data_IF_350177110298
#
_entry.id   IF_350177110298
#
_cell.length_a   1.000
_cell.length_b   1.000
_cell.length_c   1.000
_cell.angle_alpha   90.00
_cell.angle_beta   90.00
_cell.angle_gamma   90.00
#
_symmetry.space_group_name_H-M   'P 1'
#
loop_
_entity.id
_entity.type
_entity.pdbx_description
1 polymer ?
#
# COMPACT_ATOMS: atom_id res chain seq x y z
N UNK A 1 10.87 19.71 -1.87
CA UNK A 1 11.65 18.32 -1.73
C UNK A 1 10.36 17.35 -2.25
N UNK A 2 10.73 16.74 -3.00
CA UNK A 2 9.44 15.13 -3.49
C UNK A 2 9.95 14.00 -3.21
N UNK A 3 9.04 13.71 -1.94
CA UNK A 3 9.00 12.29 -2.04
C UNK A 3 8.00 12.41 -2.69
N UNK A 4 8.66 11.68 -4.08
CA UNK A 4 7.63 11.30 -5.87
C UNK A 4 6.34 10.12 -4.69
N UNK A 5 5.18 10.42 -4.54
CA UNK A 5 4.40 9.62 -4.52
C UNK A 5 3.83 9.57 -5.93
N UNK A 6 3.66 8.15 -5.96
CA UNK A 6 2.84 7.60 -7.57
C UNK A 6 1.93 8.45 -8.03
N UNK A 7 1.52 9.43 -7.67
CA UNK A 7 0.72 10.78 -8.73
C UNK A 7 1.79 11.47 -9.12
N UNK A 8 3.29 11.40 -8.35
CA UNK A 8 3.72 12.60 -9.24
C UNK A 8 4.50 11.64 -10.09
N UNK A 9 5.06 10.31 -10.02
CA UNK A 9 5.35 9.70 -11.11
C UNK A 9 4.45 9.51 -12.27
N UNK A 10 3.18 9.80 -12.25
CA UNK A 10 2.16 9.11 -13.05
C UNK A 10 2.15 10.95 -13.57
N UNK A 11 2.19 12.00 -13.34
CA UNK A 11 2.17 13.67 -14.22
C UNK A 11 3.48 13.63 -14.71
N UNK A 12 4.58 12.74 -14.29
CA UNK A 12 6.03 13.14 -14.77
C UNK A 12 6.11 11.90 -15.89
N UNK A 13 5.53 11.04 -15.97
CA UNK A 13 5.73 9.81 -17.00
C UNK A 13 4.50 9.58 -17.53
N UNK A 14 3.26 10.13 -17.62
CA UNK A 14 1.58 9.97 -17.95
C UNK A 14 0.85 11.16 -17.74
N UNK A 15 1.28 11.64 -18.92
CA UNK A 15 0.40 13.20 -18.39
C UNK A 15 -1.07 13.18 -18.43
N UNK A 16 -1.90 13.50 -17.73
CA UNK A 16 -2.83 13.50 -17.38
C UNK A 16 -3.87 14.45 -18.65
N UNK A 17 -3.41 15.07 -19.71
CA UNK A 17 -3.85 15.57 -20.66
C UNK A 17 -4.51 14.90 -21.85
N UNK A 18 -4.27 13.22 -21.24
CA UNK A 18 -4.78 12.28 -22.70
C UNK A 18 -5.99 11.53 -22.43
N UNK A 19 -6.40 11.79 -21.17
CA UNK A 19 -7.39 11.28 -20.48
C UNK A 19 -8.98 11.69 -19.88
N UNK A 20 -9.03 13.22 -19.87
CA UNK A 20 -9.97 14.43 -20.20
C UNK A 20 -10.25 14.78 -21.81
N UNK A 21 -10.68 14.15 -22.56
CA UNK A 21 -11.60 15.13 -23.33
C UNK A 21 -13.18 14.31 -23.42
N UNK A 22 -13.24 14.54 -22.03
CA UNK A 22 -15.11 14.47 -22.04
C UNK A 22 -15.70 16.28 -22.35
N UNK A 23 -15.73 16.79 -23.09
CA UNK A 23 -16.57 18.34 -23.75
C UNK A 23 -18.01 17.83 -22.82
N UNK A 24 -18.54 18.86 -22.47
CA UNK A 24 -19.61 18.44 -21.99
C UNK A 24 -20.68 18.84 -23.02
N UNK A 25 -21.53 17.91 -23.35
CA UNK A 25 -22.45 17.41 -24.09
C UNK A 25 -23.72 17.62 -22.87
N UNK A 26 -24.73 18.68 -23.46
CA UNK A 26 -25.85 18.70 -22.87
C UNK A 26 -27.08 17.85 -23.71
N UNK A 27 -27.39 17.02 -22.35
CA UNK A 27 -28.56 16.03 -22.39
C UNK A 27 -29.70 16.84 -23.11
N UNK A 28 -30.00 16.24 -24.14
CA UNK A 28 -31.66 16.54 -25.01
C UNK A 28 -32.48 15.91 -24.93
N UNK A 29 -33.91 16.46 -24.77
CA UNK A 29 -34.63 15.60 -23.75
C UNK A 29 -35.31 14.52 -24.67
N UNK A 30 -34.63 13.76 -25.57
CA UNK A 30 -34.62 12.75 -26.48
C UNK A 30 -34.57 11.90 -26.30
N UNK A 31 -33.32 11.18 -25.59
CA UNK A 31 -33.00 9.50 -24.85
C UNK A 31 -33.27 8.82 -23.90
N UNK A 32 -34.74 9.68 -23.57
CA UNK A 32 -35.85 8.73 -22.55
C UNK A 32 -36.74 7.64 -23.04
N UNK A 33 -36.51 7.81 -24.59
CA UNK A 33 -37.55 7.01 -25.06
C UNK A 33 -37.25 5.71 -25.79
N UNK A 34 -35.64 5.81 -25.44
CA UNK A 34 -35.01 4.18 -25.61
C UNK A 34 -34.82 3.37 -24.70
N UNK A 35 -35.20 3.45 -23.89
CA UNK A 35 -34.96 2.82 -22.57
C UNK A 35 -35.95 1.84 -22.24
N UNK A 36 -37.53 1.67 -22.91
CA UNK A 36 -38.97 1.38 -22.44
C UNK A 36 -38.99 0.21 -23.49
N UNK A 37 -38.43 -0.29 -23.88
CA UNK A 37 -39.12 -1.20 -25.00
C UNK A 37 -38.48 -2.51 -25.02
N UNK A 38 -37.56 -3.08 -23.72
CA UNK A 38 -37.04 -4.21 -23.88
C UNK A 38 -37.21 -4.94 -21.80
N UNK A 39 -38.90 -4.85 -21.92
CA UNK A 39 -39.34 -5.43 -20.89
C UNK A 39 -40.64 -5.60 -20.86
N UNK A 40 -40.93 -6.55 -21.70
CA UNK A 40 -42.19 -7.28 -22.13
C UNK A 40 -42.16 -8.34 -22.91
N UNK A 41 -41.69 -9.44 -22.99
CA UNK A 41 -42.43 -10.83 -23.09
C UNK A 41 -41.50 -12.06 -22.15
N UNK A 42 -41.70 -12.10 -21.03
CA UNK A 42 -41.64 -14.05 -20.78
C UNK A 42 -42.62 -13.61 -19.08
N UNK A 43 -44.21 -14.53 -19.57
CA UNK A 43 -44.90 -15.38 -18.43
C UNK A 43 -45.75 -16.17 -19.33
N UNK A 44 -45.40 -17.55 -18.52
CA UNK A 44 -46.29 -18.99 -18.35
C UNK A 44 -45.40 -20.05 -18.29
N UNK A 45 -45.68 -20.98 -17.30
CA UNK A 45 -46.68 -21.56 -16.68
C UNK A 45 -45.63 -22.25 -16.19
N UNK A 46 -46.56 -22.23 -14.65
CA UNK A 46 -47.25 -23.55 -13.43
C UNK A 46 -45.59 -24.32 -12.51
N UNK A 47 -46.21 -24.69 -11.51
CA UNK A 47 -47.02 -25.33 -10.65
C UNK A 47 -46.26 -25.44 -9.22
N UNK A 48 -47.03 -25.17 -7.96
CA UNK A 48 -46.88 -26.04 -6.90
C UNK A 48 -46.06 -25.49 -5.53
N UNK A 49 -47.08 -25.48 -4.61
CA UNK A 49 -46.66 -24.81 -2.93
C UNK A 49 -46.05 -26.12 -2.30
N UNK A 50 -45.91 -26.00 -1.10
CA UNK A 50 -46.11 -25.12 0.26
C UNK A 50 -45.08 -24.36 0.88
N UNK A 51 -45.06 -23.37 1.53
CA UNK A 51 -44.74 -22.99 2.68
C UNK A 51 -43.79 -23.34 3.82
N UNK A 52 -43.04 -22.68 4.57
CA UNK A 52 -42.42 -22.86 5.80
C UNK A 52 -41.89 -21.52 5.78
N UNK A 53 -42.91 -20.80 7.19
CA UNK A 53 -42.21 -19.67 7.73
C UNK A 53 -40.75 -20.14 8.64
N UNK A 54 -39.65 -19.53 8.13
CA UNK A 54 -38.92 -19.58 9.13
C UNK A 54 -38.21 -17.77 9.31
N UNK A 55 -38.96 -16.82 10.51
CA UNK A 55 -38.48 -15.99 11.24
C UNK A 55 -36.65 -15.46 11.56
N UNK A 56 -36.38 -15.32 10.41
CA UNK A 56 -34.45 -14.68 10.50
C UNK A 56 -34.60 -13.26 10.42
N UNK A 57 -34.20 -12.89 11.95
CA UNK A 57 -33.91 -11.60 11.98
C UNK A 57 -33.19 -10.59 11.00
N UNK A 58 -33.18 -10.08 10.27
CA UNK A 58 -32.59 -9.47 9.34
C UNK A 58 -31.70 -8.63 9.31
N UNK A 59 -30.51 -8.57 9.92
CA UNK A 59 -29.57 -7.55 10.30
C UNK A 59 -28.93 -7.23 8.84
N UNK A 60 -29.63 -5.86 8.97
CA UNK A 60 -29.29 -4.68 7.85
C UNK A 60 -27.79 -4.47 7.28
N UNK A 61 -26.87 -5.14 8.12
CA UNK A 61 -25.40 -4.96 7.89
C UNK A 61 -25.29 -5.11 6.10
N UNK A 62 -24.87 -4.16 5.78
CA UNK A 62 -24.34 -3.77 4.35
C UNK A 62 -23.04 -4.65 4.09
N UNK A 63 -22.79 -5.64 3.28
CA UNK A 63 -21.53 -6.46 2.62
C UNK A 63 -20.33 -5.43 3.02
N UNK A 64 -19.14 -6.01 4.09
CA UNK A 64 -18.03 -5.26 4.20
C UNK A 64 -17.33 -4.87 2.96
N UNK A 65 -17.42 -5.53 1.46
CA UNK A 65 -16.58 -5.25 0.60
C UNK A 65 -17.15 -3.84 -0.04
N UNK A 66 -18.62 -3.45 -0.13
CA UNK A 66 -19.26 -2.26 -0.14
C UNK A 66 -19.03 -0.95 0.46
N UNK A 67 -18.71 -1.48 1.84
CA UNK A 67 -17.98 -0.34 3.02
C UNK A 67 -16.87 0.22 2.79
N UNK A 68 -16.21 -0.90 2.17
CA UNK A 68 -14.64 -0.57 1.71
C UNK A 68 -14.42 0.08 0.56
N UNK A 69 -14.94 -0.42 -0.12
CA UNK A 69 -15.39 0.50 -1.39
C UNK A 69 -15.61 1.80 -1.39
N UNK A 70 -16.90 2.17 -0.98
CA UNK A 70 -16.88 3.66 -0.48
C UNK A 70 -15.87 4.14 0.50
N UNK A 71 -15.47 3.74 1.40
CA UNK A 71 -14.31 4.57 2.40
C UNK A 71 -13.15 4.90 1.80
N UNK A 72 -12.86 4.11 0.54
CA UNK A 72 -11.70 4.30 -0.48
C UNK A 72 -12.24 5.19 -1.77
N UNK A 73 -13.82 5.48 -2.15
CA UNK A 73 -13.96 6.47 -3.04
C UNK A 73 -14.07 7.96 -2.20
N UNK A 74 -14.33 8.02 -0.99
CA UNK A 74 -14.49 9.15 -0.21
C UNK A 74 -13.16 9.70 0.43
N UNK A 75 -11.75 8.83 0.51
CA UNK A 75 -10.46 9.24 0.97
C UNK A 75 -9.84 10.74 0.74
N UNK A 76 -9.51 10.66 -1.01
CA UNK A 76 -9.45 11.67 -1.41
C UNK A 76 -10.29 12.66 -1.14
N UNK A 77 -11.07 13.23 -1.13
CA UNK A 77 -12.18 14.26 -0.73
C UNK A 77 -12.16 14.78 0.64
N UNK A 78 -12.17 13.83 1.80
CA UNK A 78 -11.45 14.08 3.15
C UNK A 78 -10.26 14.34 3.51
N UNK A 79 -9.03 13.86 2.39
CA UNK A 79 -7.68 14.40 2.32
C UNK A 79 -7.93 16.11 1.80
N UNK A 80 -8.05 16.15 0.77
CA UNK A 80 -8.68 17.58 0.16
C UNK A 80 -9.48 18.06 1.25
N UNK A 81 -10.55 18.25 1.84
CA UNK A 81 -10.68 18.79 3.03
C UNK A 81 -9.78 18.92 4.33
N UNK A 82 -9.04 17.83 4.64
CA UNK A 82 -7.79 18.16 5.25
C UNK A 82 -7.15 19.18 4.85
N UNK A 83 -6.26 19.09 4.23
CA UNK A 83 -5.37 20.07 3.75
C UNK A 83 -5.62 21.37 3.04
N UNK A 84 -7.24 21.78 2.68
CA UNK A 84 -7.73 22.92 3.05
C UNK A 84 -7.81 23.53 4.33
N UNK A 85 -8.03 22.77 5.14
CA UNK A 85 -8.62 23.15 6.67
C UNK A 85 -7.07 23.73 6.93
N UNK A 86 -5.72 22.77 6.88
CA UNK A 86 -4.56 22.98 7.51
C UNK A 86 -4.00 24.05 6.74
N UNK A 87 -4.44 24.83 5.43
CA UNK A 87 -4.20 25.87 4.81
C UNK A 87 -4.66 27.03 5.37
N UNK A 88 -5.73 26.89 5.78
CA UNK A 88 -6.30 27.92 6.52
C UNK A 88 -6.31 28.47 7.74
N UNK A 89 -5.46 27.31 8.62
CA UNK A 89 -4.67 27.56 9.67
C UNK A 89 -3.35 28.06 9.97
N UNK A 90 -3.02 27.99 8.64
CA UNK A 90 -1.46 28.02 9.03
C UNK A 90 -0.80 29.53 8.78
N UNK A 91 -0.15 29.62 9.32
CA UNK A 91 0.34 31.24 9.65
C UNK A 91 0.89 31.46 8.22
N UNK A 92 1.46 32.89 8.20
CA UNK A 92 2.12 33.41 7.48
C UNK A 92 3.66 33.19 6.82
N UNK A 93 3.95 31.95 7.52
CA UNK A 93 5.26 31.53 7.59
C UNK A 93 5.89 29.95 6.67
N UNK A 94 3.67 29.31 6.72
CA UNK A 94 3.39 28.08 6.63
C UNK A 94 3.69 27.46 7.49
N UNK A 95 3.21 27.98 8.80
CA UNK A 95 3.65 26.75 9.95
C UNK A 95 2.36 26.63 10.48
N UNK A 96 2.19 25.02 10.37
CA UNK A 96 0.88 24.41 10.32
C UNK A 96 0.66 24.12 11.89
N UNK A 97 -1.01 24.25 12.35
CA UNK A 97 -0.88 24.14 13.64
C UNK A 97 -1.04 22.34 14.39
N UNK A 98 -0.31 21.99 15.14
CA UNK A 98 -0.08 20.88 15.65
C UNK A 98 -1.47 20.45 16.92
N UNK A 99 -2.17 19.24 16.57
CA UNK A 99 -3.39 18.77 17.51
C UNK A 99 -2.60 18.69 18.73
N UNK A 100 -2.84 19.05 19.95
CA UNK A 100 -2.79 18.48 21.48
C UNK A 100 -2.37 16.74 21.47
N UNK A 101 -3.11 16.09 20.58
CA UNK A 101 -2.85 14.37 20.75
C UNK A 101 -1.22 14.46 19.56
N UNK A 102 -1.10 14.81 18.70
CA UNK A 102 0.58 14.91 18.01
C UNK A 102 1.29 15.86 19.44
N UNK A 103 1.33 16.75 20.56
CA UNK A 103 1.98 17.41 21.08
C UNK A 103 2.51 16.22 22.23
N UNK A 104 1.03 15.87 22.64
CA UNK A 104 1.74 14.58 23.71
C UNK A 104 2.18 13.27 23.44
N UNK A 105 1.83 13.21 21.86
CA UNK A 105 3.03 12.01 21.76
C UNK A 105 4.14 12.37 21.12
N UNK A 106 4.81 13.16 21.34
CA UNK A 106 5.79 13.23 21.46
C UNK A 106 7.18 13.18 22.34
N UNK A 107 8.55 12.79 22.24
CA UNK A 107 8.77 11.92 23.69
C UNK A 107 8.79 12.50 24.20
N UNK A 108 8.89 12.46 25.55
CA UNK A 108 9.28 13.07 26.74
C UNK A 108 10.21 14.19 26.67
N UNK A 109 9.81 15.10 27.39
CA UNK A 109 10.82 17.09 27.42
C UNK A 109 11.09 17.11 25.98
N UNK A 110 10.22 16.69 24.95
CA UNK A 110 10.53 17.80 23.32
C UNK A 110 9.53 18.37 23.25
N UNK A 111 10.57 19.98 23.09
CA UNK A 111 9.31 21.05 22.97
C UNK A 111 8.87 21.30 21.25
N UNK A 112 8.29 21.18 20.87
CA UNK A 112 7.95 21.17 19.19
C UNK A 112 7.96 22.48 19.09
N UNK A 113 8.72 23.63 18.18
CA UNK A 113 8.66 24.80 17.90
C UNK A 113 7.81 24.77 16.62
N UNK A 114 7.81 24.14 15.65
CA UNK A 114 6.83 24.94 14.71
C UNK A 114 6.63 23.32 13.88
N UNK A 115 5.56 23.09 13.11
CA UNK A 115 5.42 22.26 11.77
C UNK A 115 4.99 22.64 10.48
N UNK A 116 5.62 22.63 9.60
CA UNK A 116 5.90 22.48 7.87
C UNK A 116 5.49 21.50 7.09
N UNK A 117 4.23 21.72 5.63
CA UNK A 117 4.01 20.61 4.97
C UNK A 117 5.58 20.33 4.24
N UNK A 118 5.64 18.97 4.53
CA UNK A 118 6.78 18.35 3.90
C UNK A 118 6.56 17.27 3.06
N UNK A 119 7.14 17.33 1.65
CA UNK A 119 6.92 16.00 0.98
C UNK A 119 5.53 16.14 0.05
N UNK A 120 5.31 14.84 -0.56
CA UNK A 120 4.15 14.89 -0.92
C UNK A 120 3.50 13.38 -1.03
N UNK A 121 2.34 13.15 -0.64
CA UNK A 121 1.93 11.90 -0.72
C UNK A 121 0.17 12.01 -1.14
N UNK A 122 -0.04 10.90 -2.46
CA UNK A 122 -1.56 10.82 -3.16
C UNK A 122 -2.71 10.43 -1.42
N UNK A 123 -2.07 10.07 -0.29
CA UNK A 123 -2.67 9.43 0.43
C UNK A 123 -3.01 9.91 2.07
N UNK A 124 -1.92 10.93 1.69
CA UNK A 124 -1.63 11.76 3.45
C UNK A 124 -1.45 13.08 2.75
N UNK A 125 -1.55 14.07 4.13
CA UNK A 125 -0.31 15.17 4.73
C UNK A 125 0.50 14.57 5.52
N UNK A 126 1.86 15.35 4.57
CA UNK A 126 2.77 14.96 5.47
C UNK A 126 3.59 16.39 5.93
N UNK A 127 4.27 16.34 7.30
CA UNK A 127 4.55 17.64 7.48
C UNK A 127 6.09 17.20 8.63
N UNK A 128 6.99 18.05 8.51
CA UNK A 128 7.94 18.32 9.41
C UNK A 128 8.08 18.91 10.85
N UNK A 129 7.83 18.33 11.52
CA UNK A 129 8.10 18.77 12.98
C UNK A 129 9.51 19.48 13.07
N UNK A 130 9.91 20.43 13.75
CA UNK A 130 11.27 21.36 14.02
C UNK A 130 10.93 21.15 15.98
N UNK A 131 11.41 20.48 16.69
CA UNK A 131 11.86 20.41 17.99
C UNK A 131 13.03 20.75 18.71
N UNK A 132 12.69 21.33 20.06
CA UNK A 132 14.33 20.82 20.58
C UNK A 132 13.94 19.59 21.98
N UNK A 133 14.84 18.34 22.04
CA UNK A 133 14.77 17.54 23.09
C UNK A 133 14.82 18.02 24.77
N UNK A 134 14.82 17.41 25.63
CA UNK A 134 15.04 17.90 26.50
C UNK A 134 16.36 18.49 27.39
N UNK A 135 17.30 18.31 26.69
CA UNK A 135 18.63 19.00 26.74
C UNK A 135 18.74 20.42 26.02
N UNK A 136 17.97 20.33 25.57
CA UNK A 136 17.93 22.02 24.45
C UNK A 136 18.67 21.64 22.95
N UNK A 137 19.15 19.84 22.78
CA UNK A 137 19.24 19.62 21.19
C UNK A 137 18.04 20.02 19.95
N UNK A 138 18.36 20.34 18.90
CA UNK A 138 17.49 20.15 17.91
C UNK A 138 16.89 19.21 17.63
N UNK A 139 15.96 18.33 17.61
CA UNK A 139 15.43 17.27 17.07
C UNK A 139 14.30 17.68 16.08
N UNK A 140 14.37 16.84 15.00
CA UNK A 140 13.03 16.76 14.22
C UNK A 140 12.21 15.68 14.05
N UNK A 141 10.75 15.51 13.69
CA UNK A 141 10.34 14.17 13.44
C UNK A 141 9.25 14.17 12.07
N UNK A 142 9.06 13.46 11.43
CA UNK A 142 8.12 13.44 10.51
C UNK A 142 6.52 13.00 10.72
N UNK A 143 5.68 13.59 10.34
CA UNK A 143 4.30 13.58 10.97
C UNK A 143 3.80 13.64 9.25
N UNK A 144 2.73 12.40 9.84
CA UNK A 144 1.99 11.98 8.41
C UNK A 144 0.57 11.81 9.70
N UNK A 145 -0.48 12.38 8.07
CA UNK A 145 -1.98 12.68 8.93
C UNK A 145 -2.79 11.98 7.62
N UNK A 146 -3.78 10.96 7.94
CA UNK A 146 -4.75 10.89 7.27
C UNK A 146 -6.45 10.98 7.73
N UNK A 147 -7.01 10.97 6.75
CA UNK A 147 -8.10 11.52 7.18
C UNK A 147 -9.41 10.31 7.05
N UNK A 148 -10.63 10.49 7.49
CA UNK A 148 -11.34 9.30 7.74
C UNK A 148 -11.03 7.72 8.20
N UNK A 149 -11.84 7.01 8.14
CA UNK A 149 -12.00 6.33 8.73
C UNK A 149 -11.16 5.18 8.72
N UNK A 150 -10.60 4.90 7.19
CA UNK A 150 -9.53 4.40 6.72
C UNK A 150 -8.38 4.50 7.49
N UNK A 151 -7.94 6.04 8.15
CA UNK A 151 -6.85 6.48 8.58
C UNK A 151 -6.18 5.47 10.13
N UNK A 152 -7.73 4.80 10.51
CA UNK A 152 -6.79 4.22 11.71
C UNK A 152 -6.07 2.55 11.54
N UNK A 153 -6.83 1.44 10.34
CA UNK A 153 -6.34 0.79 10.15
C UNK A 153 -4.88 0.89 9.26
N UNK A 154 -4.97 1.94 8.50
CA UNK A 154 -3.74 2.11 7.65
C UNK A 154 -2.63 2.40 8.76
N UNK A 155 -3.01 3.27 9.31
CA UNK A 155 -1.52 4.07 10.14
C UNK A 155 -1.02 3.44 11.43
N UNK A 156 -1.96 2.46 12.13
CA UNK A 156 -1.74 1.25 13.06
C UNK A 156 -0.77 0.09 12.30
N UNK A 157 -1.24 -0.27 10.91
CA UNK A 157 -0.99 -1.56 10.20
C UNK A 157 0.64 -0.74 10.00
N UNK A 158 0.69 0.14 9.23
CA UNK A 158 2.48 1.14 9.08
C UNK A 158 2.85 1.05 10.04
N UNK A 159 2.76 1.58 11.10
CA UNK A 159 3.09 1.85 13.06
C UNK A 159 3.73 0.45 13.22
N UNK A 160 2.51 -0.40 12.95
CA UNK A 160 2.93 -1.90 13.71
C UNK A 160 4.23 -2.81 12.58
N UNK A 161 4.20 -3.01 11.69
CA UNK A 161 5.23 -2.69 10.52
C UNK A 161 6.51 -2.02 10.76
N UNK A 162 7.15 -0.87 10.46
CA UNK A 162 7.40 -0.22 10.60
C UNK A 162 8.33 -0.61 12.14
N UNK A 163 7.42 -0.56 13.47
CA UNK A 163 8.66 -0.78 14.68
C UNK A 163 8.85 -2.79 14.47
N UNK A 164 8.30 -3.46 13.63
CA UNK A 164 8.99 -4.79 13.68
C UNK A 164 10.26 -4.49 12.57
N UNK A 165 10.07 -3.71 11.62
CA UNK A 165 11.29 -3.56 10.73
C UNK A 165 12.25 -3.02 11.64
N UNK A 166 12.21 -1.85 12.38
CA UNK A 166 12.77 -1.24 13.03
C UNK A 166 14.14 -1.88 13.96
N UNK A 167 12.84 -2.82 14.61
CA UNK A 167 13.45 -4.04 15.58
C UNK A 167 14.83 -4.44 15.32
N UNK A 168 14.54 -4.94 13.77
CA UNK A 168 15.51 -5.61 12.92
C UNK A 168 16.73 -5.04 12.25
N UNK A 169 15.86 -3.87 12.22
CA UNK A 169 17.66 -3.07 11.76
C UNK A 169 17.10 -1.21 11.43
N UNK A 170 17.56 -0.99 12.75
CA UNK A 170 16.95 0.36 13.32
C UNK A 170 18.27 1.78 12.81
N UNK A 171 19.33 1.16 11.98
CA UNK A 171 19.95 1.53 10.85
C UNK A 171 19.73 1.68 9.78
N UNK A 172 18.23 1.15 9.16
CA UNK A 172 17.61 1.04 8.09
C UNK A 172 16.48 1.69 7.94
N UNK A 173 15.37 1.57 8.87
CA UNK A 173 14.24 1.63 9.08
C UNK A 173 14.46 2.99 10.08
N UNK A 174 13.93 3.95 9.78
CA UNK A 174 13.30 5.71 10.55
C UNK A 174 12.90 4.89 11.71
N UNK A 175 12.78 5.82 13.32
CA UNK A 175 12.24 4.89 14.19
C UNK A 175 10.60 5.45 14.53
N UNK A 176 9.98 4.64 14.39
CA UNK A 176 8.61 4.95 14.69
C UNK A 176 8.68 5.86 16.12
N UNK A 177 7.75 6.38 16.33
CA UNK A 177 7.49 7.22 17.56
C UNK A 177 6.36 7.25 18.04
N UNK A 178 5.21 7.30 17.35
CA UNK A 178 3.74 7.02 17.86
C UNK A 178 2.65 7.32 16.77
N UNK A 179 1.50 6.64 16.84
CA UNK A 179 0.58 6.57 15.89
C UNK A 179 -0.65 6.94 16.91
N UNK A 180 -2.13 7.48 16.36
CA UNK A 180 -3.14 7.77 16.62
C UNK A 180 -4.15 8.90 16.18
N UNK A 181 -4.90 8.94 17.11
CA UNK A 181 -6.48 10.25 16.41
C UNK A 181 -5.73 11.58 16.93
N UNK A 182 -6.78 12.18 16.28
CA UNK A 182 -6.33 13.87 16.68
C UNK A 182 -7.46 14.03 17.20
N UNK A 183 -7.03 14.75 18.51
CA UNK A 183 -8.18 15.49 19.62
C UNK A 183 -9.56 15.81 18.79
N UNK A 184 -9.09 16.69 17.71
CA UNK A 184 -10.03 17.54 16.72
C UNK A 184 -10.72 16.90 16.14
N UNK A 185 -12.55 17.10 17.09
CA UNK A 185 -13.44 15.73 16.43
C UNK A 185 -13.95 16.34 14.70
N UNK A 186 -13.91 17.39 14.06
CA UNK A 186 -14.34 18.08 12.98
C UNK A 186 -14.22 17.23 11.80
N UNK A 187 -13.06 16.41 11.93
CA UNK A 187 -12.87 15.63 10.78
C UNK A 187 -12.09 13.99 11.21
N UNK A 188 -12.68 13.20 11.21
CA UNK A 188 -12.26 11.87 11.81
C UNK A 188 -10.22 11.92 11.36
N UNK A 189 -9.33 12.09 11.84
CA UNK A 189 -7.98 12.46 11.50
C UNK A 189 -7.07 11.45 12.40
N UNK A 190 -6.68 10.89 11.73
CA UNK A 190 -5.07 10.05 12.36
C UNK A 190 -3.51 10.28 12.10
N UNK A 191 -2.95 10.25 13.37
CA UNK A 191 -1.33 10.37 12.51
C UNK A 191 -0.61 9.25 13.04
N UNK A 192 0.57 9.64 12.32
CA UNK A 192 1.63 8.89 12.65
C UNK A 192 2.97 9.48 12.63
N UNK A 193 4.10 9.38 13.75
CA UNK A 193 5.00 10.20 13.58
C UNK A 193 6.26 9.33 13.95
N UNK A 194 7.13 9.42 13.04
CA UNK A 194 8.65 8.77 12.75
C UNK A 194 9.23 9.49 13.12
N UNK A 195 10.98 9.56 12.90
CA UNK A 195 12.10 9.59 13.12
C UNK A 195 11.88 10.77 11.98
N UNK A 196 12.97 11.81 11.86
CA UNK A 196 12.95 12.47 10.46
C UNK A 196 14.07 12.04 9.70
N UNK A 197 14.27 11.42 8.81
CA UNK A 197 15.55 11.71 7.69
C UNK A 197 15.70 12.58 6.92
N UNK A 198 16.38 13.39 6.53
CA UNK A 198 16.27 14.25 5.31
C UNK A 198 16.89 13.64 3.81
N UNK A 199 16.53 13.58 3.20
CA UNK A 199 16.72 12.56 1.90
C UNK A 199 17.29 13.58 0.25
N UNK A 200 18.15 13.38 -0.24
CA UNK A 200 18.07 13.44 -1.61
C UNK A 200 17.56 12.31 -2.75
N UNK A 201 17.58 13.73 -3.80
CA UNK A 201 16.24 12.96 -4.87
C UNK A 201 17.43 12.50 -5.72
N UNK A 202 18.07 11.05 -5.24
CA UNK A 202 18.44 9.99 -6.10
C UNK A 202 18.31 8.66 -5.50
N UNK A 203 18.32 8.15 -6.78
CA UNK A 203 18.29 6.48 -5.60
C UNK A 203 19.62 6.05 -5.29
N UNK A 204 19.47 5.30 -4.45
CA UNK A 204 20.07 4.69 -3.50
C UNK A 204 21.43 3.58 -4.52
N UNK A 205 22.31 3.69 -3.25
CA UNK A 205 23.93 2.72 -4.60
C UNK A 205 23.18 1.39 -4.08
N UNK A 206 23.07 0.43 -5.14
CA UNK A 206 22.80 -1.00 -5.59
C UNK A 206 23.48 -1.95 -4.54
N UNK A 207 25.03 -1.17 -4.30
CA UNK A 207 25.56 -2.16 -3.09
C UNK A 207 25.36 -2.58 -1.83
N UNK A 208 25.25 -1.21 -1.30
CA UNK A 208 24.81 -0.84 -0.02
C UNK A 208 23.38 -0.88 0.51
N UNK A 209 22.40 -0.74 -0.55
CA UNK A 209 21.07 -1.03 -0.81
C UNK A 209 20.37 -2.87 0.03
N UNK A 210 21.43 -3.65 -1.68
CA UNK A 210 21.74 -4.93 -1.40
C UNK A 210 21.76 -5.68 -0.22
N UNK A 211 23.13 -5.07 0.45
CA UNK A 211 23.69 -5.72 1.58
C UNK A 211 22.86 -5.41 2.57
N UNK A 212 22.10 -4.19 3.03
CA UNK A 212 21.34 -3.85 3.80
C UNK A 212 19.44 -4.65 3.96
N UNK A 213 19.20 -4.69 2.69
CA UNK A 213 17.65 -5.69 2.41
C UNK A 213 18.25 -6.78 2.88
N UNK A 214 19.03 -7.79 2.45
CA UNK A 214 19.47 -8.42 2.85
C UNK A 214 19.73 -9.33 4.20
N UNK A 215 20.45 -8.00 4.95
CA UNK A 215 20.66 -8.19 6.17
C UNK A 215 19.42 -8.38 6.97
N UNK A 216 18.69 -7.57 6.83
CA UNK A 216 17.15 -7.29 7.43
C UNK A 216 16.39 -8.43 7.03
N UNK A 217 16.22 -8.96 5.58
CA UNK A 217 15.90 -10.40 5.94
C UNK A 217 16.19 -11.41 6.39
N UNK A 218 17.39 -11.61 6.35
CA UNK A 218 18.26 -12.65 7.52
C UNK A 218 17.94 -12.48 8.55
N UNK A 219 18.49 -11.79 9.46
CA UNK A 219 17.91 -11.09 10.88
C UNK A 219 16.48 -11.39 11.41
N UNK A 220 15.12 -11.85 10.59
CA UNK A 220 14.20 -11.72 10.15
C UNK A 220 13.81 -13.08 11.43
N UNK A 221 13.48 -12.81 12.60
CA UNK A 221 13.21 -13.78 13.76
C UNK A 221 11.29 -14.39 12.93
N UNK A 222 11.31 -15.84 13.17
CA UNK A 222 10.17 -16.64 12.63
C UNK A 222 9.36 -16.52 13.34
N UNK A 223 8.06 -15.77 14.40
CA UNK A 223 7.95 -15.83 15.65
C UNK A 223 6.40 -17.14 15.60
N UNK A 224 6.16 -17.71 14.71
CA UNK A 224 4.78 -18.96 14.33
C UNK A 224 4.94 -19.76 13.45
N UNK A 225 5.68 -19.94 12.49
CA UNK A 225 5.98 -20.78 11.89
C UNK A 225 5.05 -20.49 10.04
N UNK A 226 4.82 -19.10 10.58
CA UNK A 226 3.47 -19.04 9.24
C UNK A 226 3.23 -17.59 8.35
N UNK A 227 2.97 -17.87 7.21
CA UNK A 227 3.44 -16.31 6.09
C UNK A 227 2.09 -15.87 6.80
N UNK A 228 2.31 -14.22 6.57
CA UNK A 228 1.07 -13.41 7.00
C UNK A 228 1.73 -12.60 7.78
N UNK A 229 0.33 -11.51 9.00
CA UNK A 229 0.49 -10.71 9.52
C UNK A 229 -0.15 -10.68 10.64
N UNK A 230 0.04 -10.24 12.00
CA UNK A 230 -0.67 -10.40 13.06
C UNK A 230 -1.73 -8.97 12.97
N UNK A 231 -1.76 -8.20 12.38
CA UNK A 231 -3.03 -7.17 11.80
C UNK A 231 -2.54 -6.52 10.43
N UNK A 232 -4.03 -6.08 10.04
CA UNK A 232 -4.09 -6.16 8.72
C UNK A 232 -3.43 -4.73 8.67
N UNK A 233 -2.24 -4.67 7.30
CA UNK A 233 -1.74 -3.79 6.49
C UNK A 233 -2.15 -3.58 5.24
N UNK A 234 -1.55 -1.99 4.91
CA UNK A 234 -1.99 -1.40 3.66
C UNK A 234 -0.92 -1.29 2.58
N UNK A 235 -1.31 -1.39 1.27
CA UNK A 235 -0.18 -0.66 0.19
C UNK A 235 -1.32 0.11 -0.20
N UNK A 236 -0.52 1.57 0.01
CA UNK A 236 -1.06 2.69 -0.27
C UNK A 236 -2.79 2.73 0.62
N UNK A 237 -3.80 2.70 -0.03
CA UNK A 237 -5.59 2.73 0.32
C UNK A 237 -5.92 1.60 0.56
N UNK A 238 -4.87 0.45 -0.39
CA UNK A 238 -5.76 -1.02 -0.59
C UNK A 238 -5.43 -1.78 0.39
N UNK A 239 -5.90 -2.82 0.96
CA UNK A 239 -6.52 -3.83 1.76
C UNK A 239 -5.10 -4.55 1.01
N UNK A 240 -4.28 -5.74 2.26
CA UNK A 240 -3.77 -6.65 2.05
C UNK A 240 -4.14 -8.02 2.14
N UNK A 241 -3.97 -9.04 1.42
CA UNK A 241 -4.46 -10.39 2.24
C UNK A 241 -2.80 -10.74 3.60
N UNK A 242 -3.48 -10.59 5.02
CA UNK A 242 -2.52 -10.87 5.33
C UNK A 242 -2.82 -11.89 6.46
N UNK A 243 -3.90 -12.85 6.17
CA UNK A 243 -4.22 -14.44 7.27
C UNK A 243 -3.40 -15.21 7.31
N UNK A 244 -2.94 -15.76 8.03
CA UNK A 244 -1.84 -16.94 8.65
C UNK A 244 -2.20 -17.70 8.19
N UNK A 245 -1.11 -18.29 7.00
CA UNK A 245 -0.91 -19.76 6.12
C UNK A 245 0.34 -20.21 6.71
N UNK A 246 0.12 -21.69 6.06
CA UNK A 246 1.12 -22.36 6.49
C UNK A 246 1.75 -22.43 5.51
N UNK A 247 1.95 -22.36 4.12
CA UNK A 247 2.43 -22.61 2.94
C UNK A 247 2.52 -21.40 2.02
N UNK A 248 3.85 -20.58 1.47
CA UNK A 248 3.68 -19.85 0.66
C UNK A 248 2.74 -20.21 -0.45
N UNK A 249 2.81 -21.07 -0.98
CA UNK A 249 1.57 -21.32 -2.36
C UNK A 249 0.26 -20.54 -2.24
N UNK A 250 0.17 -21.25 -0.29
CA UNK A 250 -1.75 -20.71 -0.32
C UNK A 250 -1.53 -19.27 0.31
N UNK A 251 -0.53 -18.86 0.55
CA UNK A 251 -0.34 -17.21 0.92
C UNK A 251 -0.72 -16.49 -0.25
N UNK A 252 0.43 -16.34 -0.72
CA UNK A 252 0.73 -15.41 -2.12
C UNK A 252 -0.66 -15.73 -3.39
N UNK A 253 -1.14 -16.91 -3.10
CA UNK A 253 -2.35 -17.06 -4.16
C UNK A 253 -3.52 -16.39 -3.49
N UNK A 254 -3.87 -16.53 -2.34
CA UNK A 254 -4.87 -15.45 -1.47
C UNK A 254 -5.01 -13.76 -1.61
N UNK A 255 -3.33 -13.27 -1.46
CA UNK A 255 -2.72 -12.61 -1.83
C UNK A 255 -2.95 -11.75 -3.18
N UNK A 256 -2.16 -12.16 -4.06
CA UNK A 256 -2.85 -12.15 -5.65
C UNK A 256 -4.48 -12.40 -6.00
N UNK A 257 -5.13 -13.06 -5.44
CA UNK A 257 -6.50 -12.81 -5.39
C UNK A 257 -7.06 -11.86 -4.86
N UNK A 258 -6.73 -11.09 -3.55
CA UNK A 258 -6.96 -10.08 -2.88
C UNK A 258 -6.67 -9.09 -3.76
N UNK A 259 -5.76 -8.57 -4.30
CA UNK A 259 -5.30 -8.06 -5.34
C UNK A 259 -6.01 -7.58 -6.37
N UNK A 260 -6.41 -9.09 -7.31
CA UNK A 260 -6.77 -9.27 -8.16
C UNK A 260 -8.54 -8.65 -8.29
N UNK A 261 -9.20 -8.80 -6.84
CA UNK A 261 -10.80 -8.60 -6.62
C UNK A 261 -10.64 -7.01 -6.66
N UNK A 262 -9.64 -6.63 -5.93
CA UNK A 262 -9.87 -4.90 -6.14
C UNK A 262 -9.30 -4.46 -7.35
N UNK A 263 -8.39 -4.94 -8.37
CA UNK A 263 -8.87 -4.51 -9.73
C UNK A 263 -10.26 -4.60 -10.32
N UNK A 264 -10.88 -5.95 -10.46
CA UNK A 264 -11.84 -6.15 -10.72
C UNK A 264 -13.17 -5.26 -10.13
N UNK A 265 -13.12 -4.90 -8.99
CA UNK A 265 -14.21 -4.02 -8.22
C UNK A 265 -14.48 -2.29 -9.14
N UNK A 266 -13.04 -2.26 -8.91
CA UNK A 266 -12.36 -0.60 -10.15
C UNK A 266 -12.27 -0.72 -11.31
N UNK A 267 -12.16 -1.35 -12.26
CA UNK A 267 -12.20 -1.64 -13.49
C UNK A 267 -13.22 -2.81 -14.23
N UNK A 268 -13.95 -2.96 -13.73
CA UNK A 268 -14.54 -4.63 -14.04
C UNK A 268 -14.04 -5.60 -14.89
N UNK A 269 -14.50 -6.26 -15.27
CA UNK A 269 -13.93 -7.84 -15.42
C UNK A 269 -13.85 -7.50 -16.59
N UNK A 270 -12.08 -7.61 -17.04
CA UNK A 270 -11.73 -7.71 -18.78
C UNK A 270 -11.72 -9.19 -18.96
N UNK A 271 -11.94 -9.66 -19.80
CA UNK A 271 -12.14 -11.05 -20.19
C UNK A 271 -11.13 -11.64 -20.20
N UNK A 272 -10.03 -11.68 -20.96
CA UNK A 272 -8.89 -11.70 -21.33
C UNK A 272 -7.71 -12.18 -20.39
N UNK A 273 -8.17 -11.13 -19.34
CA UNK A 273 -7.30 -10.79 -17.71
C UNK A 273 -8.05 -11.87 -17.20
N UNK A 274 -8.95 -12.19 -17.05
CA UNK A 274 -9.64 -12.70 -15.97
C UNK A 274 -9.48 -14.49 -16.69
N UNK A 275 -9.74 -14.49 -17.69
CA UNK A 275 -9.02 -16.09 -17.94
C UNK A 275 -7.75 -16.26 -17.90
N UNK A 276 -6.93 -15.23 -17.95
CA UNK A 276 -4.97 -15.63 -17.64
C UNK A 276 -5.04 -15.60 -16.22
N UNK A 277 -5.78 -14.80 -15.51
CA UNK A 277 -5.76 -14.81 -13.92
C UNK A 277 -6.13 -15.93 -13.50
N UNK A 278 -7.24 -16.59 -13.97
CA UNK A 278 -8.05 -18.05 -13.72
C UNK A 278 -6.98 -19.45 -14.00
N UNK A 279 -6.06 -19.66 -15.09
CA UNK A 279 -4.81 -20.15 -15.29
C UNK A 279 -3.36 -19.35 -14.54
N UNK A 280 -3.48 -18.64 -13.80
CA UNK A 280 -2.48 -18.31 -12.86
C UNK A 280 -2.48 -18.91 -11.72
N UNK A 281 -3.85 -18.71 -11.20
CA UNK A 281 -3.95 -19.75 -9.89
C UNK A 281 -4.56 -21.12 -10.27
N UNK A 282 -4.75 -21.84 -11.41
CA UNK A 282 -5.20 -23.19 -11.47
C UNK A 282 -3.45 -24.04 -11.75
N UNK A 283 -2.85 -23.04 -12.39
CA UNK A 283 -1.88 -23.83 -13.05
C UNK A 283 -0.54 -23.09 -12.85
N UNK A 284 -0.39 -22.16 -12.99
CA UNK A 284 1.24 -21.31 -12.89
C UNK A 284 1.97 -21.33 -11.41
N UNK A 285 0.43 -20.93 -10.35
CA UNK A 285 0.78 -20.87 -8.85
C UNK A 285 0.84 -21.92 -8.25
N UNK A 286 0.58 -23.53 -8.46
CA UNK A 286 0.98 -24.60 -7.48
C UNK A 286 2.17 -25.39 -8.73
N UNK A 287 2.57 -24.62 -9.99
CA UNK A 287 3.67 -24.97 -10.37
C UNK A 287 5.08 -24.59 -10.12
N UNK A 288 5.13 -23.37 -10.40
CA UNK A 288 6.09 -22.40 -10.14
C UNK A 288 6.24 -21.79 -8.60
N UNK A 289 5.09 -21.86 -8.14
CA UNK A 289 5.17 -20.84 -6.70
C UNK A 289 5.27 -22.51 -5.59
N UNK A 290 4.65 -23.51 -6.06
CA UNK A 290 4.14 -24.80 -5.68
C UNK A 290 5.41 -25.51 -5.36
N UNK A 291 6.61 -25.25 -6.51
CA UNK A 291 8.20 -25.86 -6.55
C UNK A 291 9.13 -25.25 -5.43
N UNK A 292 8.72 -24.37 -4.86
CA UNK A 292 9.56 -23.79 -3.75
C UNK A 292 9.32 -24.77 -2.51
N UNK A 293 8.17 -25.61 -2.10
CA UNK A 293 7.84 -26.18 -1.24
C UNK A 293 7.65 -27.77 -1.77
N UNK A 294 8.01 -27.83 -2.55
CA UNK A 294 7.55 -29.88 -3.39
C UNK A 294 9.32 -30.03 -3.54
N UNK A 295 9.15 -31.71 -3.52
CA UNK A 295 10.61 -32.17 -3.01
C UNK A 295 11.26 -32.29 -1.64
N UNK A 296 10.89 -31.62 -0.64
CA UNK A 296 10.94 -31.70 0.28
C UNK A 296 11.68 -30.02 1.06
N UNK A 297 11.69 -29.38 0.05
CA UNK A 297 12.04 -27.54 -0.01
C UNK A 297 10.87 -27.09 0.61
N UNK A 298 11.57 -26.05 1.17
CA UNK A 298 10.79 -25.62 2.28
C UNK A 298 11.38 -23.73 1.96
N UNK A 299 9.73 -23.32 2.08
CA UNK A 299 10.32 -21.52 2.28
C UNK A 299 9.51 -21.24 3.40
N UNK A 300 11.18 -19.97 4.13
CA UNK A 300 11.14 -19.48 5.32
C UNK A 300 10.77 -18.20 5.02
N UNK A 301 9.04 -17.94 6.01
CA UNK A 301 9.05 -16.71 6.00
C UNK A 301 9.83 -15.98 6.93
N UNK A 302 10.07 -14.69 6.13
CA UNK A 302 10.84 -13.60 6.58
C UNK A 302 10.05 -12.36 6.31
N UNK A 303 9.63 -11.24 7.34
CA UNK A 303 9.56 -10.00 7.47
C UNK A 303 9.95 -9.07 6.32
N UNK A 304 8.87 -8.93 5.25
CA UNK A 304 9.87 -8.31 4.10
C UNK A 304 8.60 -6.43 4.31
N UNK A 305 9.83 -5.78 3.68
CA UNK A 305 9.12 -4.55 3.63
C UNK A 305 7.34 -4.27 3.36
N UNK A 306 7.65 -4.73 2.08
CA UNK A 306 6.42 -5.01 1.37
C UNK A 306 5.39 -4.05 0.14
N UNK A 307 6.42 -2.69 0.23
CA UNK A 307 5.92 -1.89 -0.58
C UNK A 307 7.15 -1.41 -1.38
N UNK A 308 8.49 -1.63 -1.09
CA UNK A 308 10.12 -1.61 -1.12
C UNK A 308 9.63 -0.65 -2.88
N UNK A 309 9.17 0.30 -3.04
CA UNK A 309 9.20 0.67 -4.23
C UNK A 309 10.22 2.29 -4.63
N UNK A 310 10.79 3.01 -5.37
CA UNK A 310 11.41 3.92 -5.54
C UNK A 310 11.04 5.05 -4.91
N UNK A 311 9.76 5.18 -4.64
CA UNK A 311 9.32 6.10 -3.66
C UNK A 311 9.38 6.31 -2.35
N UNK A 312 9.89 5.05 -2.09
CA UNK A 312 9.55 4.31 -0.37
C UNK A 312 10.98 3.81 -0.15
N UNK A 313 12.04 4.45 -1.25
CA UNK A 313 13.77 4.32 -0.41
C UNK A 313 14.10 5.51 -0.81
N UNK A 314 15.23 6.32 0.55
CA UNK A 314 15.66 7.49 0.47
C UNK A 314 17.19 7.36 1.13
N UNK A 315 17.82 8.37 0.25
CA UNK A 315 19.35 8.52 0.50
C UNK A 315 19.15 9.47 1.17
N UNK A 316 20.25 9.52 2.91
CA UNK A 316 20.20 10.47 3.74
C UNK A 316 21.38 11.41 3.28
N UNK A 317 20.92 12.15 3.50
CA UNK A 317 21.90 13.46 2.38
C UNK A 317 23.55 13.73 3.36
N UNK A 318 23.32 13.42 4.90
CA UNK A 318 24.80 13.67 5.55
C UNK A 318 25.03 12.41 5.26
N UNK A 319 25.05 10.92 4.84
CA UNK A 319 25.71 9.96 5.05
C UNK A 319 25.87 8.75 4.04
N UNK A 320 24.77 9.43 3.30
CA UNK A 320 24.51 8.59 1.88
C UNK A 320 24.35 7.01 2.29
N UNK A 321 24.00 7.12 3.21
CA UNK A 321 22.98 5.90 3.71
C UNK A 321 21.53 6.02 2.99
N UNK A 322 21.16 4.56 2.93
CA UNK A 322 20.13 4.12 2.24
C UNK A 322 18.94 3.41 3.37
N UNK A 323 18.09 4.28 3.54
CA UNK A 323 17.31 4.17 4.23
C UNK A 323 15.29 3.78 3.99
N UNK A 324 14.58 2.62 4.50
CA UNK A 324 13.39 2.52 4.00
C UNK A 324 12.27 2.92 4.76
N UNK A 325 11.11 3.66 4.15
CA UNK A 325 9.91 3.49 4.90
C UNK A 325 8.60 3.84 4.25
N UNK A 326 7.19 3.76 5.00
CA UNK A 326 6.35 3.51 4.43
C UNK A 326 5.92 2.38 4.37
N UNK A 327 6.18 1.31 5.49
CA UNK A 327 5.77 0.12 4.97
C UNK A 327 4.49 -0.41 5.44
N UNK A 328 4.74 -1.90 4.23
CA UNK A 328 3.12 -2.40 4.24
C UNK A 328 3.63 -3.79 4.21
N UNK A 329 3.81 -4.38 5.41
CA UNK A 329 4.67 -5.28 5.70
C UNK A 329 4.10 -6.54 6.11
N UNK A 330 4.75 -7.57 5.86
CA UNK A 330 4.33 -9.45 6.12
C UNK A 330 5.18 -10.46 6.22
N UNK A 331 5.24 -11.69 7.03
CA UNK A 331 5.82 -12.49 6.71
C UNK A 331 5.55 -13.06 5.74
N UNK A 332 7.03 -13.40 4.27
CA UNK A 332 6.70 -13.86 2.99
C UNK A 332 7.72 -14.70 2.64
N UNK A 333 7.74 -15.33 1.61
CA UNK A 333 9.11 -15.68 0.85
C UNK A 333 10.02 -14.06 0.57
N UNK A 334 11.14 -14.06 1.07
CA UNK A 334 12.09 -13.05 0.91
C UNK A 334 12.28 -12.64 -0.83
N UNK A 335 11.99 -13.25 -1.81
CA UNK A 335 11.88 -12.87 -3.37
C UNK A 335 10.47 -12.24 -3.60
N UNK A 336 9.61 -12.23 -3.06
CA UNK A 336 8.40 -11.52 -2.78
C UNK A 336 8.94 -9.89 -3.22
N UNK A 337 9.91 -9.42 -2.10
CA UNK A 337 10.37 -8.18 -2.06
C UNK A 337 10.54 -7.35 -3.21
N UNK A 338 11.21 -8.34 -3.89
CA UNK A 338 11.79 -8.02 -5.22
C UNK A 338 11.01 -7.53 -6.82
N UNK A 339 9.84 -8.29 -6.71
CA UNK A 339 8.53 -8.64 -7.47
C UNK A 339 8.30 -6.99 -7.70
N UNK A 340 7.95 -6.32 -6.80
CA UNK A 340 7.87 -4.85 -6.97
C UNK A 340 8.93 -4.37 -8.03
N UNK A 341 10.23 -4.29 -7.93
CA UNK A 341 11.40 -3.78 -8.98
C UNK A 341 11.14 -4.60 -10.37
N UNK A 342 10.51 -5.36 -10.67
CA UNK A 342 10.32 -6.15 -11.78
C UNK A 342 8.57 -5.56 -12.80
N UNK A 343 8.36 -4.57 -12.07
CA UNK A 343 7.02 -3.61 -12.81
C UNK A 343 7.84 -2.68 -13.71
N UNK A 344 7.07 -2.37 -14.53
CA UNK A 344 7.79 -1.94 -16.09
C UNK A 344 8.37 0.32 -15.06
N UNK A 345 6.92 0.49 -14.46
CA UNK A 345 7.14 1.71 -14.03
C UNK A 345 8.26 2.64 -13.05
N UNK A 346 8.60 1.02 -12.41
CA UNK A 346 9.56 1.36 -10.66
C UNK A 346 10.62 1.69 -11.62
N UNK A 347 11.96 2.77 -11.32
CA UNK A 347 13.17 2.49 -11.33
C UNK A 347 14.28 1.89 -11.10
N UNK A 348 13.78 0.74 -9.93
CA UNK A 348 14.67 0.11 -9.16
C UNK A 348 14.92 -1.52 -10.11
N UNK A 349 13.64 -0.90 -11.66
CA UNK A 349 14.39 -2.53 -12.35
C UNK A 349 15.07 -3.10 -13.00
N UNK A 350 16.64 -2.37 -12.43
CA UNK A 350 17.82 -2.08 -13.56
C UNK A 350 18.22 -3.27 -12.72
N UNK A 351 18.92 -4.42 -13.30
CA UNK A 351 19.12 -5.66 -13.12
C UNK A 351 20.44 -5.34 -12.09
N UNK A 352 21.04 -4.27 -11.77
CA UNK A 352 22.12 -3.93 -10.36
C UNK A 352 21.70 -4.35 -9.37
N UNK A 353 20.11 -3.32 -8.91
CA UNK A 353 19.40 -4.16 -7.43
C UNK A 353 18.92 -5.20 -7.24
N UNK A 354 18.54 -5.91 -7.80
CA UNK A 354 18.56 -7.27 -7.77
C UNK A 354 19.90 -8.11 -7.66
N UNK A 355 20.92 -8.23 -8.46
CA UNK A 355 22.27 -8.52 -8.66
C UNK A 355 22.66 -8.18 -7.20
N UNK A 356 22.57 -7.07 -6.46
CA UNK A 356 23.47 -6.72 -5.54
C UNK A 356 22.87 -7.54 -4.38
N UNK A 357 21.20 -7.58 -4.28
CA UNK A 357 20.66 -8.10 -3.27
C UNK A 357 21.05 -9.74 -2.67
N UNK A 358 21.17 -10.32 -4.54
CA UNK A 358 21.35 -12.24 -4.53
C UNK A 358 23.08 -12.52 -4.39
N UNK A 359 23.63 -11.08 -3.92
CA UNK A 359 25.41 -11.77 -3.84
C UNK A 359 25.47 -11.76 -2.25
N UNK A 360 24.23 -11.80 -1.39
CA UNK A 360 24.16 -12.02 0.02
C UNK A 360 22.89 -12.88 0.40
N UNK A 361 21.80 -12.79 -0.48
CA UNK A 361 20.83 -13.90 -0.50
C UNK A 361 20.86 -14.98 -1.70
N UNK A 362 21.01 -16.10 -1.78
CA UNK A 362 20.94 -17.05 -3.17
C UNK A 362 19.47 -17.14 -3.24
N UNK A 363 18.95 -17.35 -4.45
CA UNK A 363 17.86 -17.96 -4.88
C UNK A 363 17.79 -18.97 -4.26
N UNK A 364 16.10 -18.86 -4.20
CA UNK A 364 15.30 -20.39 -3.78
C UNK A 364 15.53 -21.33 -4.80
N UNK A 365 15.05 -22.51 -4.43
CA UNK A 365 15.49 -23.82 -5.12
C UNK A 365 14.24 -23.72 -5.71
N UNK A 366 13.67 -23.73 -7.21
CA UNK A 366 14.83 -23.62 -8.85
C UNK A 366 15.24 -22.67 -8.58
N UNK A 367 16.49 -22.27 -8.73
CA UNK A 367 17.29 -21.27 -8.90
C UNK A 367 16.54 -20.82 -10.63
N UNK A 368 16.50 -21.39 -11.35
CA UNK A 368 16.30 -21.32 -12.54
C UNK A 368 14.91 -20.61 -12.98
N UNK A 369 14.24 -20.81 -12.10
CA UNK A 369 12.75 -20.16 -12.04
C UNK A 369 12.58 -18.90 -11.05
N UNK A 370 13.79 -18.21 -10.65
CA UNK A 370 13.99 -16.98 -9.64
C UNK A 370 13.55 -15.91 -10.83
N UNK A 371 13.76 -15.73 -11.58
CA UNK A 371 13.69 -14.61 -12.53
C UNK A 371 11.95 -14.61 -13.01
N UNK A 372 11.56 -15.97 -13.07
CA UNK A 372 9.91 -15.86 -13.61
C UNK A 372 9.12 -15.98 -12.20
N UNK A 373 9.36 -15.82 -11.17
CA UNK A 373 8.90 -16.00 -9.66
C UNK A 373 8.38 -14.55 -9.36
N UNK A 374 10.08 -13.77 -9.85
CA UNK A 374 10.03 -12.18 -9.10
C UNK A 374 8.74 -11.27 -10.39
N UNK A 375 8.88 -12.31 -11.49
CA UNK A 375 7.69 -11.49 -12.52
C UNK A 375 6.51 -11.94 -12.47
N UNK A 376 6.21 -13.06 -11.77
CA UNK A 376 4.90 -13.46 -11.13
C UNK A 376 4.67 -12.42 -10.14
N UNK A 377 5.12 -12.12 -8.78
CA UNK A 377 5.52 -11.39 -7.51
C UNK A 377 4.67 -9.70 -8.28
N UNK A 378 5.46 -9.69 -9.42
CA UNK A 378 4.79 -7.99 -10.21
C UNK A 378 3.77 -7.89 -10.22
N UNK A 379 3.12 -9.29 -10.78
CA UNK A 379 1.47 -8.92 -10.40
C UNK A 379 0.80 -8.52 -9.64
N UNK A 380 1.16 -8.79 -8.22
CA UNK A 380 0.61 -8.06 -7.02
C UNK A 380 0.55 -7.06 -7.30
N UNK A 381 1.49 -6.12 -7.55
CA UNK A 381 2.07 -4.62 -7.64
C UNK A 381 1.18 -3.71 -8.41
N UNK A 382 1.11 -4.82 -9.29
CA UNK A 382 0.17 -4.14 -10.87
C UNK A 382 -1.48 -4.24 -10.89
N UNK A 383 -1.60 -4.90 -10.13
CA UNK A 383 -3.28 -5.14 -9.65
C UNK A 383 -3.45 -4.25 -8.62
N UNK A 384 -2.66 -3.93 -7.81
CA UNK A 384 -2.59 -2.75 -6.39
C UNK A 384 -2.95 -1.35 -7.28
N UNK A 385 -2.07 -1.42 -8.02
CA UNK A 385 -1.68 0.60 -8.83
C UNK A 385 -3.50 -0.14 -9.88
N UNK A 386 -3.78 -0.95 -10.64
CA UNK A 386 -5.03 -0.52 -11.25
C UNK A 386 -6.17 -0.28 -10.30
N UNK A 387 -6.01 -1.24 -9.70
CA UNK A 387 -7.62 -0.62 -8.44
C UNK A 387 -7.32 0.25 -7.62
N UNK A 388 -6.08 1.67 -8.01
CA UNK A 388 -6.27 2.47 -7.79
C UNK A 388 -6.52 3.68 -8.55
N UNK A 389 -5.40 3.67 -9.87
CA UNK A 389 -5.85 4.00 -10.76
C UNK A 389 -6.88 2.99 -12.17
N UNK A 390 -8.21 3.64 -12.10
CA UNK A 390 -8.97 3.16 -13.08
C UNK A 390 -8.62 3.57 -14.62
N UNK A 391 -8.86 2.32 -15.46
CA UNK A 391 -7.55 2.43 -16.82
C UNK A 391 -6.28 2.55 -16.62
N UNK A 392 -5.64 2.10 -15.76
CA UNK A 392 -4.03 1.96 -15.59
C UNK A 392 -3.67 1.26 -16.27
N UNK A 393 -2.25 1.73 -17.61
CA UNK A 393 -1.68 0.38 -18.30
C UNK A 393 -1.15 -0.90 -17.64
N UNK A 394 -1.01 -0.53 -15.71
CA UNK A 394 -0.61 -2.04 -15.29
C UNK A 394 -1.70 -2.80 -15.51
N UNK A 395 -2.79 -3.10 -15.80
CA UNK A 395 -3.22 -4.26 -16.52
C UNK A 395 -3.49 -5.15 -17.43
N UNK A 396 -2.13 -4.22 -18.37
CA UNK A 396 -1.71 -5.06 -20.06
C UNK A 396 -0.16 -5.36 -19.42
N UNK A 397 0.68 -5.27 -17.96
CA UNK A 397 1.79 -5.43 -17.92
C UNK A 397 1.82 -6.69 -17.12
#
# INVERSE_FOLDING_TARGET
MVLLSGDTYFKTFYPMSDYITGEDDEMTENDTNRAQRIEADTVKSESGAPTLEDRSHSSSERPESAVRSEQMKMAPKLLHKLKQKLALLSDSSGNIPLDEAVLDALPEGTQAQFAVSYGVSAWSFTAKITAVDSTGKPTSFFLKYVAGDLGKPQLEGEFVGMSALYNLASDFVPKPIAWGKLSDQTLATYFLITEFKHFMPVLPDAVKLGAKLAAMHLKSAWPNGKFGFHIQTYDGARIQYVGWEDSWTSFFSKLLAEAYRQDVETNGIWPELHTAYGRVQSHLLPRLIGALEADGRKVTPMLIHGDLWDGNIGVEADTGEPWIFDCAAYYAHNEMELGIWRAERHQMRAKAYRREYLRHCEPSEPEEEWDDRNLLYSAKTNFMLSAIFPGSPARRS
#
